data_IF_301803105812
#
_entry.id   IF_301803105812
#
_cell.length_a   1.000
_cell.length_b   1.000
_cell.length_c   1.000
_cell.angle_alpha   90.00
_cell.angle_beta   90.00
_cell.angle_gamma   90.00
#
_symmetry.space_group_name_H-M   'P 1'
#
loop_
_entity.id
_entity.type
_entity.pdbx_description
1 polymer ?
#
# COMPACT_ATOMS: atom_id res chain seq x y z
N UNK A 1 27.58 7.65 -14.53
CA UNK A 1 26.65 8.74 -14.18
C UNK A 1 25.17 7.86 -13.45
N UNK A 2 24.41 7.84 -12.60
CA UNK A 2 23.35 7.29 -12.95
C UNK A 2 22.29 8.70 -12.45
N UNK A 3 21.91 9.34 -12.73
CA UNK A 3 21.02 9.96 -12.48
C UNK A 3 19.46 9.48 -12.34
N UNK A 4 19.00 9.79 -10.61
CA UNK A 4 18.03 8.76 -10.23
C UNK A 4 17.21 10.07 -10.72
N UNK A 5 15.89 9.43 -11.00
CA UNK A 5 14.63 9.69 -11.57
C UNK A 5 14.04 9.88 -10.66
N UNK A 6 13.66 10.53 -10.30
CA UNK A 6 11.94 11.14 -9.27
C UNK A 6 11.50 10.62 -9.63
N UNK A 7 10.75 9.57 -9.21
CA UNK A 7 8.90 9.27 -9.41
C UNK A 7 8.13 10.19 -8.22
N UNK A 8 6.85 10.06 -8.44
CA UNK A 8 5.85 10.81 -7.53
C UNK A 8 4.64 9.93 -7.82
N UNK A 9 4.42 9.75 -6.51
CA UNK A 9 2.79 8.89 -6.49
C UNK A 9 2.23 9.62 -5.59
N UNK A 10 1.14 9.53 -6.25
CA UNK A 10 -0.43 10.53 -5.96
C UNK A 10 -0.86 9.31 -4.89
N UNK A 11 -0.84 9.23 -3.60
CA UNK A 11 -1.63 8.24 -2.89
C UNK A 11 -2.63 8.33 -2.50
N UNK A 12 -3.50 9.79 -2.54
CA UNK A 12 -4.65 9.60 -3.08
C UNK A 12 -5.38 9.14 -3.61
N UNK A 13 -4.83 9.38 -5.17
CA UNK A 13 -5.13 8.97 -6.12
C UNK A 13 -5.19 7.65 -6.59
N UNK A 14 -4.33 7.00 -5.85
CA UNK A 14 -3.53 5.78 -5.39
C UNK A 14 -4.84 4.99 -4.79
N UNK A 15 -5.34 5.30 -3.44
CA UNK A 15 -6.43 5.55 -2.64
C UNK A 15 -7.55 4.71 -3.66
N UNK A 16 -8.05 5.96 -4.10
CA UNK A 16 -9.62 6.66 -4.36
C UNK A 16 -9.76 5.24 -5.53
N UNK A 17 -8.59 5.19 -6.62
CA UNK A 17 -8.59 3.91 -7.47
C UNK A 17 -8.91 2.68 -7.19
N UNK A 18 -8.09 2.51 -5.99
CA UNK A 18 -8.53 0.89 -5.08
C UNK A 18 -9.12 0.57 -4.24
N UNK A 19 -10.85 2.21 -4.47
CA UNK A 19 -11.81 1.59 -3.76
C UNK A 19 -11.34 0.85 -2.19
N UNK A 20 -10.37 1.28 -1.25
CA UNK A 20 -9.95 1.36 0.06
C UNK A 20 -11.11 1.41 0.83
N UNK A 21 -11.20 0.40 1.96
CA UNK A 21 -12.24 0.78 3.03
C UNK A 21 -11.28 1.75 3.87
N UNK A 22 -11.64 2.44 5.29
CA UNK A 22 -10.98 2.70 6.19
C UNK A 22 -9.96 2.32 6.82
N UNK A 23 -10.30 1.02 7.11
CA UNK A 23 -9.50 0.35 7.76
C UNK A 23 -7.76 -0.33 6.74
N UNK A 24 -8.12 -0.20 5.48
CA UNK A 24 -7.53 -0.28 4.19
C UNK A 24 -6.68 0.57 4.00
N UNK A 25 -6.68 1.86 4.47
CA UNK A 25 -6.51 3.07 4.07
C UNK A 25 -5.38 3.19 5.38
N UNK A 26 -6.14 2.79 6.19
CA UNK A 26 -4.98 3.01 7.49
C UNK A 26 -3.55 2.10 7.74
N UNK A 27 -3.84 1.01 7.15
CA UNK A 27 -2.84 0.35 6.47
C UNK A 27 -1.46 0.71 5.44
N UNK A 28 -1.89 1.30 4.56
CA UNK A 28 -1.45 2.04 3.44
C UNK A 28 -0.49 3.26 4.37
N UNK A 29 -1.25 4.34 5.31
CA UNK A 29 -0.61 4.96 5.59
C UNK A 29 0.71 4.45 6.59
N UNK A 30 0.02 3.35 7.30
CA UNK A 30 1.35 2.95 7.68
C UNK A 30 2.54 2.32 7.08
N UNK A 31 2.23 1.93 6.06
CA UNK A 31 3.66 1.29 5.17
C UNK A 31 4.27 3.13 4.42
N UNK A 32 3.38 4.08 4.34
CA UNK A 32 3.84 5.36 3.69
C UNK A 32 5.17 5.90 4.68
N UNK A 33 4.69 6.08 6.16
CA UNK A 33 5.69 6.08 6.96
C UNK A 33 6.26 5.09 7.80
N UNK A 34 6.31 4.28 8.02
CA UNK A 34 7.45 3.18 8.33
C UNK A 34 7.85 2.20 7.37
N UNK A 35 7.26 2.29 5.78
CA UNK A 35 8.26 1.81 5.12
C UNK A 35 8.10 2.17 3.29
N UNK A 36 8.42 3.75 3.24
CA UNK A 36 7.94 4.46 1.98
C UNK A 36 8.46 3.73 0.81
N UNK A 37 9.72 2.72 0.65
CA UNK A 37 10.21 2.25 0.08
C UNK A 37 9.22 0.84 -0.65
N UNK A 38 8.92 0.18 0.84
CA UNK A 38 7.62 -0.61 0.07
C UNK A 38 6.66 -0.73 -0.21
N UNK A 39 6.07 0.84 -0.02
CA UNK A 39 4.79 1.48 -0.60
C UNK A 39 4.92 1.70 -2.06
N UNK A 40 6.21 2.41 -2.54
CA UNK A 40 6.43 2.44 -3.66
C UNK A 40 6.68 1.22 -4.34
N UNK A 41 7.41 -0.36 -4.05
CA UNK A 41 7.11 -1.49 -4.90
C UNK A 41 6.09 -1.73 -4.99
N UNK A 42 5.55 -2.02 -3.77
CA UNK A 42 3.91 -2.23 -3.76
C UNK A 42 3.25 -1.79 -5.20
N UNK A 43 3.37 -0.55 -5.24
CA UNK A 43 2.71 0.54 -6.23
C UNK A 43 2.78 -0.03 -7.36
N UNK A 44 4.81 0.32 -7.72
CA UNK A 44 4.79 -0.22 -9.18
C UNK A 44 5.11 -1.86 -9.50
N UNK A 45 5.29 -2.45 -8.23
CA UNK A 45 5.79 -3.77 -8.99
C UNK A 45 4.95 -4.74 -8.11
N UNK A 46 4.56 -4.55 -7.33
CA UNK A 46 3.29 -5.32 -6.66
C UNK A 46 1.95 -5.40 -7.23
N UNK A 47 1.41 -5.70 -6.26
CA UNK A 47 -0.61 -5.91 -6.43
C UNK A 47 -0.89 -5.41 -5.08
N UNK A 48 -1.41 -4.45 -5.38
CA UNK A 48 -1.83 -3.54 -3.97
C UNK A 48 -3.20 -3.80 -4.04
N UNK A 49 -4.25 -4.65 -4.35
CA UNK A 49 -5.43 -5.24 -4.15
C UNK A 49 -5.24 -6.67 -3.39
N UNK A 50 -4.09 -7.31 -4.11
CA UNK A 50 -3.91 -8.44 -3.12
C UNK A 50 -3.39 -8.83 -1.74
N UNK A 51 -2.53 -7.06 -1.50
CA UNK A 51 -1.69 -6.77 -0.36
C UNK A 51 -2.78 -6.65 1.12
N UNK A 52 -3.75 -5.46 0.10
CA UNK A 52 -4.95 -4.97 1.08
C UNK A 52 -6.22 -6.06 1.59
N UNK A 53 -6.48 -7.29 0.40
CA UNK A 53 -7.05 -8.51 0.71
C UNK A 53 -6.37 -9.24 1.75
N UNK A 54 -5.55 -9.07 1.97
CA UNK A 54 -4.08 -9.85 3.35
C UNK A 54 -4.11 -9.12 4.12
N UNK A 55 -4.09 -7.78 4.19
CA UNK A 55 -3.99 -7.04 5.38
C UNK A 55 -5.41 -6.88 6.15
N UNK A 56 -6.56 -6.46 5.57
CA UNK A 56 -8.12 -7.13 5.48
C UNK A 56 -8.17 -8.33 6.37
N UNK A 57 -7.84 -9.58 5.96
CA UNK A 57 -7.86 -10.77 5.89
C UNK A 57 -7.60 -11.28 7.33
N UNK A 58 -6.12 -10.96 7.63
CA UNK A 58 -5.26 -11.47 8.86
C UNK A 58 -5.96 -10.49 10.20
N UNK A 59 -6.85 -9.68 10.29
CA UNK A 59 -7.56 -9.88 11.43
C UNK A 59 -8.89 -10.13 11.97
N UNK A 60 -9.04 -11.26 10.84
CA UNK A 60 -9.85 -12.45 10.75
C UNK A 60 -9.54 -14.20 11.04
N UNK A 61 -8.27 -14.70 11.03
CA UNK A 61 -7.75 -15.70 11.76
C UNK A 61 -7.12 -15.73 12.52
N UNK A 62 -6.96 -15.37 13.58
CA UNK A 62 -5.89 -15.62 14.54
C UNK A 62 -6.34 -15.30 15.97
N UNK A 63 -7.67 -16.31 16.19
CA UNK A 63 -8.36 -16.71 17.40
C UNK A 63 -8.63 -18.30 17.37
N UNK A 64 -8.23 -19.09 16.86
CA UNK A 64 -8.56 -20.46 17.09
C UNK A 64 -7.45 -20.96 17.12
#
# INVERSE_FOLDING_TARGET
>A
MFYGRKISIDCTGVEDALDVTMAQQTELDYLIYNDPLGYADLILNGDPEEYLKNAAGSHGLEDL
#
